data_IF_078090075341
#
_entry.id   IF_078090075341
#
_cell.length_a   1.000
_cell.length_b   1.000
_cell.length_c   1.000
_cell.angle_alpha   90.00
_cell.angle_beta   90.00
_cell.angle_gamma   90.00
#
_symmetry.space_group_name_H-M   'P 1'
#
loop_
_entity.id
_entity.type
_entity.pdbx_description
1 polymer ?
#
# COMPACT_ATOMS: atom_id res chain seq x y z
N UNK A 1 -8.26 -0.01 -78.95
CA UNK A 1 -7.07 -0.25 -78.45
C UNK A 1 -7.21 0.31 -77.27
N UNK A 2 -7.63 1.71 -76.88
CA UNK A 2 -7.23 3.26 -76.05
C UNK A 2 -8.32 3.08 -75.00
N UNK A 3 -9.54 2.17 -74.87
CA UNK A 3 -10.41 2.23 -73.92
C UNK A 3 -9.95 0.95 -72.78
N UNK A 4 -9.38 -0.07 -73.23
CA UNK A 4 -9.15 -1.23 -72.52
C UNK A 4 -7.53 -0.84 -71.39
N UNK A 5 -6.87 0.32 -71.68
CA UNK A 5 -5.50 0.36 -70.91
C UNK A 5 -5.89 1.40 -69.90
N UNK A 6 -7.47 2.37 -70.37
CA UNK A 6 -7.98 3.28 -69.20
C UNK A 6 -8.33 2.04 -67.95
N UNK A 7 -8.74 1.21 -67.94
CA UNK A 7 -9.64 0.44 -67.21
C UNK A 7 -8.70 -0.27 -66.20
N UNK A 8 -7.48 -0.62 -66.48
CA UNK A 8 -6.49 -1.31 -66.35
C UNK A 8 -5.49 -0.65 -65.21
N UNK A 9 -5.74 0.62 -65.57
CA UNK A 9 -4.43 1.50 -64.76
C UNK A 9 -5.74 2.36 -63.47
N UNK A 10 -6.98 2.21 -64.25
CA UNK A 10 -7.79 2.63 -62.69
C UNK A 10 -7.68 1.07 -61.88
N UNK A 11 -8.36 0.18 -61.98
CA UNK A 11 -7.84 -1.05 -61.08
C UNK A 11 -6.78 -0.92 -60.51
N UNK A 12 -5.72 -0.96 -61.16
CA UNK A 12 -4.17 -0.66 -60.57
C UNK A 12 -4.02 0.24 -59.52
N UNK A 13 -4.62 1.81 -59.69
CA UNK A 13 -4.86 2.77 -58.80
C UNK A 13 -5.67 2.32 -57.26
N UNK A 14 -6.88 2.00 -57.76
CA UNK A 14 -7.56 1.02 -56.27
C UNK A 14 -7.31 0.02 -55.72
N UNK A 15 -6.16 -0.92 -55.99
CA UNK A 15 -6.08 -1.45 -55.73
C UNK A 15 -4.51 -1.09 -54.82
N UNK A 16 -3.91 -0.41 -55.26
CA UNK A 16 -3.27 0.33 -54.59
C UNK A 16 -3.79 1.39 -53.38
N UNK A 17 -4.82 1.66 -53.22
CA UNK A 17 -5.40 2.62 -52.24
C UNK A 17 -6.02 1.29 -51.29
N UNK A 18 -6.71 0.38 -51.53
CA UNK A 18 -7.36 -0.87 -50.70
C UNK A 18 -5.90 -1.28 -49.99
N UNK A 19 -4.87 -1.45 -50.61
CA UNK A 19 -3.62 -2.02 -49.64
C UNK A 19 -3.39 -0.86 -49.15
N UNK A 20 -3.14 0.17 -49.34
CA UNK A 20 -2.69 1.44 -48.29
C UNK A 20 -3.36 1.19 -47.02
N UNK A 21 -4.88 1.47 -47.24
CA UNK A 21 -5.93 1.29 -46.53
C UNK A 21 -6.08 0.11 -45.29
N UNK A 22 -5.75 -1.02 -45.84
CA UNK A 22 -5.62 -1.93 -45.04
C UNK A 22 -4.78 -2.29 -44.20
N UNK A 23 -3.25 -1.39 -44.63
CA UNK A 23 -1.97 -1.86 -44.00
C UNK A 23 -2.40 -0.13 -42.69
N UNK A 24 -2.92 0.71 -43.04
CA UNK A 24 -3.53 1.89 -42.28
C UNK A 24 -4.48 1.38 -40.91
N UNK A 25 -5.50 0.27 -41.71
CA UNK A 25 -6.37 -0.09 -40.51
C UNK A 25 -5.61 -1.59 -39.67
N UNK A 26 -4.55 -2.15 -40.56
CA UNK A 26 -3.48 -3.23 -39.84
C UNK A 26 -2.87 -2.28 -38.24
N UNK A 27 -2.20 -1.39 -38.99
CA UNK A 27 -1.54 -0.20 -38.04
C UNK A 27 -2.47 0.10 -36.82
N UNK A 28 -3.42 0.48 -37.38
CA UNK A 28 -4.36 1.38 -36.35
C UNK A 28 -5.09 0.04 -35.22
N UNK A 29 -5.10 -1.18 -35.89
CA UNK A 29 -5.46 -2.10 -34.79
C UNK A 29 -4.71 -2.46 -33.93
N UNK A 30 -3.11 -2.81 -34.24
CA UNK A 30 -2.21 -3.15 -33.42
C UNK A 30 -1.59 -1.99 -32.44
N UNK A 31 -1.91 -0.48 -32.73
CA UNK A 31 -1.97 0.15 -32.29
C UNK A 31 -3.16 0.35 -30.58
N UNK A 32 -4.19 0.45 -31.49
CA UNK A 32 -5.51 0.01 -30.30
C UNK A 32 -5.37 -1.42 -29.17
N UNK A 33 -4.47 -2.29 -29.89
CA UNK A 33 -4.71 -3.15 -29.10
C UNK A 33 -3.72 -3.11 -28.36
N UNK A 34 -2.42 -2.33 -28.24
CA UNK A 34 -1.89 -1.99 -27.05
C UNK A 34 -1.77 -1.18 -25.66
N UNK A 35 -3.24 -0.40 -26.02
CA UNK A 35 -3.64 0.56 -25.19
C UNK A 35 -4.68 -0.22 -24.20
N UNK A 36 -5.05 -1.28 -24.34
CA UNK A 36 -6.02 -1.84 -23.61
C UNK A 36 -4.53 -3.18 -22.21
N UNK A 37 -3.70 -2.94 -22.33
CA UNK A 37 -3.24 -2.92 -21.07
C UNK A 37 -3.07 -2.11 -19.94
N UNK A 38 -4.59 -2.24 -19.40
CA UNK A 38 -4.64 -1.66 -18.02
C UNK A 38 -3.72 -2.04 -17.37
N UNK A 39 -2.21 -1.27 -16.64
CA UNK A 39 -1.68 -1.49 -15.30
C UNK A 39 -2.73 -1.67 -14.14
N UNK A 40 -2.96 -2.51 -13.81
CA UNK A 40 -4.03 -2.72 -12.72
C UNK A 40 -2.62 -2.87 -11.46
N UNK A 41 -2.52 -1.58 -10.97
CA UNK A 41 -1.44 -1.48 -9.78
C UNK A 41 -1.95 -2.71 -8.83
N UNK A 42 -1.13 -3.96 -8.77
CA UNK A 42 -1.62 -4.83 -7.41
C UNK A 42 -1.08 -4.46 -6.47
N UNK A 43 -1.86 -4.24 -5.05
CA UNK A 43 -1.22 -4.34 -3.58
C UNK A 43 -0.79 -5.80 -3.63
N UNK A 44 0.74 -5.47 -4.26
CA UNK A 44 1.44 -6.88 -3.38
C UNK A 44 1.88 -7.24 -2.54
N UNK A 45 2.26 -7.82 -1.57
CA UNK A 45 2.64 -8.50 -0.04
C UNK A 45 3.10 -7.32 0.21
N UNK A 46 3.62 -6.92 1.21
CA UNK A 46 4.77 -6.15 1.28
C UNK A 46 5.91 -7.48 1.97
N UNK A 47 6.79 -7.64 0.92
CA UNK A 47 8.17 -7.83 1.29
C UNK A 47 8.44 -7.20 2.36
N UNK A 48 10.04 -8.22 2.65
CA UNK A 48 11.06 -7.54 3.81
C UNK A 48 10.57 -6.52 5.08
N UNK A 49 9.22 -7.43 5.38
CA UNK A 49 8.87 -6.68 6.95
C UNK A 49 9.84 -7.30 7.87
N UNK A 50 10.61 -7.88 7.67
CA UNK A 50 11.80 -8.60 8.95
C UNK A 50 13.03 -8.38 8.52
N UNK A 51 13.11 -7.44 7.39
CA UNK A 51 14.56 -6.20 7.46
C UNK A 51 14.27 -5.44 7.84
N UNK A 52 15.47 -5.01 8.53
CA UNK A 52 16.04 -3.14 9.28
C UNK A 52 16.93 -3.01 8.66
N UNK A 53 16.99 -1.72 8.17
CA UNK A 53 18.08 -0.80 7.36
C UNK A 53 18.41 0.42 8.08
N UNK A 54 19.31 0.26 8.68
CA UNK A 54 20.22 1.69 9.57
C UNK A 54 21.23 2.19 8.46
N UNK A 55 21.51 3.61 8.68
CA UNK A 55 22.45 4.25 8.10
C UNK A 55 23.84 4.36 9.01
N UNK A 56 24.94 4.29 8.68
CA UNK A 56 25.98 3.88 9.87
C UNK A 56 27.17 5.05 9.29
N UNK A 57 28.43 5.23 9.71
CA UNK A 57 29.45 6.09 9.95
C UNK A 57 30.20 4.53 9.10
N UNK A 58 30.73 3.80 9.77
CA UNK A 58 31.68 2.63 9.69
C UNK A 58 30.96 1.40 9.84
N UNK A 59 32.09 0.30 9.28
CA UNK A 59 31.90 -0.99 9.75
C UNK A 59 32.32 -1.60 10.82
N UNK A 60 32.54 -0.78 12.22
CA UNK A 60 33.57 -1.21 13.30
C UNK A 60 32.42 -2.10 14.24
N UNK A 61 32.34 -3.33 15.67
CA UNK A 61 31.75 -4.06 15.64
C UNK A 61 31.00 -3.23 16.61
N UNK A 62 30.96 -2.09 17.32
CA UNK A 62 30.11 -1.18 17.91
C UNK A 62 29.27 -0.93 17.32
N UNK A 63 29.53 -0.14 15.99
CA UNK A 63 28.84 0.52 15.33
C UNK A 63 27.64 -0.77 14.32
N UNK A 64 28.43 -1.82 14.13
CA UNK A 64 27.52 -3.13 14.10
C UNK A 64 26.25 -3.38 15.16
N UNK A 65 26.71 -3.52 16.73
CA UNK A 65 26.45 -3.78 17.16
C UNK A 65 24.66 -3.26 17.45
N UNK A 66 25.09 -1.78 17.28
CA UNK A 66 24.55 -0.76 17.67
C UNK A 66 23.30 -0.64 16.36
N UNK A 67 24.00 -0.19 15.17
CA UNK A 67 23.00 -1.05 14.68
C UNK A 67 21.47 -2.16 13.93
N UNK A 68 22.39 -3.08 14.75
CA UNK A 68 21.84 -4.42 14.81
C UNK A 68 20.58 -4.34 15.83
N UNK A 69 20.74 -3.47 16.86
CA UNK A 69 19.78 -3.40 17.95
C UNK A 69 18.72 -2.28 17.16
N UNK A 70 18.93 -0.95 16.54
CA UNK A 70 18.05 -0.52 15.85
C UNK A 70 17.17 -0.76 14.75
N UNK A 71 18.03 -1.77 14.02
CA UNK A 71 17.64 -2.57 13.21
C UNK A 71 16.40 -3.53 13.21
N UNK A 72 17.12 -4.11 14.67
CA UNK A 72 15.83 -4.99 15.30
C UNK A 72 14.21 -4.35 15.77
N UNK A 73 14.81 -3.00 16.70
CA UNK A 73 13.84 -2.42 16.61
C UNK A 73 12.77 -1.57 15.53
N UNK A 74 13.23 -1.32 14.59
CA UNK A 74 12.64 -1.06 13.31
C UNK A 74 11.98 -2.34 13.06
N UNK A 75 12.42 -3.52 12.90
CA UNK A 75 11.54 -4.61 12.66
C UNK A 75 10.35 -5.26 13.53
N UNK A 76 10.77 -4.75 14.40
CA UNK A 76 9.42 -4.80 15.68
C UNK A 76 8.56 -3.79 15.78
N UNK A 77 8.63 -2.40 15.50
CA UNK A 77 7.99 -1.37 14.98
C UNK A 77 6.93 -1.77 13.53
N UNK A 78 7.69 -2.31 12.29
CA UNK A 78 6.77 -3.12 11.77
C UNK A 78 5.90 -3.91 11.25
N UNK A 79 6.26 -5.00 12.61
CA UNK A 79 5.42 -6.68 12.89
C UNK A 79 4.59 -5.76 14.02
N UNK A 80 4.43 -4.85 14.75
CA UNK A 80 3.38 -4.58 15.63
C UNK A 80 2.56 -3.22 15.20
N UNK A 81 3.12 -2.14 14.90
CA UNK A 81 2.45 -1.01 13.96
C UNK A 81 2.57 0.06 14.83
N UNK A 82 2.71 0.15 16.14
CA UNK A 82 2.50 1.04 17.37
C UNK A 82 4.34 1.36 17.45
N UNK A 83 5.03 2.17 17.23
CA UNK A 83 6.49 2.42 18.17
C UNK A 83 6.24 2.02 19.15
N UNK A 84 5.19 2.51 20.46
CA UNK A 84 5.23 2.08 22.03
C UNK A 84 5.40 0.60 22.46
N UNK A 85 5.45 -0.02 21.38
CA UNK A 85 5.97 -1.34 21.62
C UNK A 85 7.18 -1.39 22.09
N UNK A 86 8.20 -0.54 21.59
CA UNK A 86 9.11 -0.62 22.36
C UNK A 86 9.41 -0.29 23.89
N UNK A 87 8.75 0.43 24.27
CA UNK A 87 8.64 0.31 25.27
C UNK A 87 8.04 -0.99 26.36
N UNK A 88 7.62 -1.82 26.06
CA UNK A 88 7.30 -3.67 26.52
C UNK A 88 9.14 -3.84 27.57
N UNK A 89 9.04 -4.31 28.34
CA UNK A 89 10.23 -4.79 29.17
C UNK A 89 10.76 -5.98 28.40
N UNK A 90 10.09 -6.83 27.57
CA UNK A 90 10.30 -8.21 27.33
C UNK A 90 10.97 -7.78 25.93
N UNK A 91 10.51 -6.59 25.03
CA UNK A 91 10.59 -6.23 23.68
C UNK A 91 11.90 -5.58 23.93
N UNK A 92 12.24 -4.60 25.18
CA UNK A 92 13.63 -3.90 25.53
C UNK A 92 14.77 -5.24 25.83
N UNK A 93 14.48 -6.22 26.15
CA UNK A 93 15.31 -7.35 26.85
C UNK A 93 15.90 -7.88 25.22
N UNK A 94 14.68 -8.39 24.31
CA UNK A 94 15.28 -8.77 23.32
C UNK A 94 15.77 -7.75 22.19
N UNK A 95 15.17 -6.89 22.35
CA UNK A 95 16.12 -5.40 21.35
C UNK A 95 17.53 -5.69 21.79
N UNK A 96 18.01 -5.49 23.43
CA UNK A 96 19.48 -6.02 23.71
C UNK A 96 20.22 -7.39 23.16
N UNK A 97 19.19 -8.60 22.96
CA UNK A 97 19.86 -9.72 22.77
C UNK A 97 19.23 -10.17 21.33
N UNK A 98 19.27 -8.76 20.31
CA UNK A 98 18.68 -9.32 18.72
C UNK A 98 18.99 -10.43 18.39
N UNK A 99 21.09 -10.82 18.49
CA UNK A 99 21.26 -11.15 17.69
C UNK A 99 20.68 -12.99 18.13
N UNK A 100 19.87 -13.25 18.68
CA UNK A 100 18.91 -14.73 18.80
C UNK A 100 17.81 -14.76 17.87
N UNK A 101 17.50 -13.72 16.98
CA UNK A 101 16.60 -13.48 16.22
C UNK A 101 17.21 -12.99 15.12
N UNK A 102 18.48 -13.04 14.85
CA UNK A 102 19.11 -12.75 13.90
C UNK A 102 19.41 -13.71 12.93
N UNK A 103 19.20 -13.70 11.42
CA UNK A 103 19.19 -14.44 10.54
C UNK A 103 20.40 -14.15 9.39
N UNK A 104 20.17 -12.66 8.97
CA UNK A 104 21.69 -12.69 8.74
C UNK A 104 21.75 -11.11 8.48
N UNK A 105 22.87 -10.48 7.75
CA UNK A 105 23.52 -9.67 7.96
C UNK A 105 24.45 -8.77 7.54
N UNK A 106 24.51 -7.30 6.49
CA UNK A 106 25.39 -7.28 5.56
C UNK A 106 25.81 -5.55 5.54
N UNK A 107 26.78 -4.91 5.32
CA UNK A 107 27.06 -3.92 4.72
C UNK A 107 27.10 -3.41 2.85
N UNK A 108 26.18 -2.45 3.09
CA UNK A 108 25.46 -2.03 1.42
C UNK A 108 26.48 -0.92 1.68
N UNK A 109 26.90 -0.54 0.44
CA UNK A 109 27.05 1.29 0.30
C UNK A 109 26.19 1.61 -1.43
N UNK A 110 25.24 2.51 -1.15
CA UNK A 110 24.34 2.88 -1.47
C UNK A 110 24.65 4.70 -1.92
N UNK A 111 24.99 4.51 -2.94
CA UNK A 111 25.99 6.31 -2.94
C UNK A 111 26.84 7.09 -1.74
N UNK A 112 26.94 7.85 -1.28
CA UNK A 112 27.42 7.97 -0.19
C UNK A 112 26.95 7.90 0.84
N UNK A 113 25.93 6.66 0.85
CA UNK A 113 25.61 6.11 2.28
C UNK A 113 25.98 4.40 2.68
N UNK A 114 26.71 4.44 3.95
CA UNK A 114 26.71 3.40 4.28
C UNK A 114 25.67 2.58 4.71
N UNK A 115 24.97 1.83 4.51
CA UNK A 115 23.67 0.94 5.59
C UNK A 115 23.78 -0.63 6.28
N UNK A 116 23.83 -0.32 7.13
CA UNK A 116 24.11 -1.81 7.78
C UNK A 116 22.06 -2.31 7.55
N UNK A 117 22.46 -3.65 6.73
CA UNK A 117 20.86 -4.41 6.35
C UNK A 117 21.29 -5.32 7.85
N UNK A 118 20.13 -6.05 7.82
CA UNK A 118 19.73 -6.82 8.56
C UNK A 118 18.21 -7.58 8.79
N UNK A 119 17.97 -8.83 8.40
CA UNK A 119 17.27 -9.49 8.46
C UNK A 119 16.78 -10.64 9.88
N UNK A 120 15.81 -10.38 10.15
CA UNK A 120 15.43 -11.31 11.41
C UNK A 120 14.46 -12.77 10.82
N UNK A 121 13.85 -13.51 11.96
CA UNK A 121 13.24 -14.45 12.33
C UNK A 121 12.28 -13.73 12.43
N UNK A 122 11.26 -13.72 11.77
CA UNK A 122 9.42 -13.25 11.67
C UNK A 122 8.93 -14.24 12.94
N UNK A 123 8.84 -15.37 12.35
CA UNK A 123 7.84 -16.18 13.48
C UNK A 123 8.61 -16.07 14.68
N UNK A 124 9.42 -15.74 15.46
CA UNK A 124 10.34 -15.88 16.64
C UNK A 124 9.89 -14.51 17.20
N UNK A 125 9.87 -13.09 16.35
CA UNK A 125 9.35 -11.94 16.61
C UNK A 125 8.15 -11.89 17.10
N UNK A 126 6.96 -13.12 15.76
CA UNK A 126 5.57 -12.65 15.82
C UNK A 126 4.79 -13.71 17.25
N UNK A 127 6.05 -14.37 17.70
CA UNK A 127 6.04 -15.45 18.77
C UNK A 127 5.59 -14.40 20.19
N UNK A 128 7.36 -13.78 20.14
CA UNK A 128 7.47 -12.84 21.13
C UNK A 128 6.31 -11.72 21.59
N UNK A 129 6.22 -10.94 20.15
CA UNK A 129 4.76 -10.11 20.60
C UNK A 129 3.56 -10.86 20.99
N UNK A 130 3.14 -11.81 20.48
CA UNK A 130 2.11 -12.72 21.15
C UNK A 130 2.21 -13.36 22.28
N UNK A 131 3.23 -13.29 22.84
CA UNK A 131 3.08 -13.81 24.67
C UNK A 131 3.36 -12.41 25.04
N UNK A 132 3.96 -11.35 24.96
CA UNK A 132 3.41 -10.49 26.09
C UNK A 132 2.09 -10.01 24.92
N UNK A 133 1.28 -10.20 24.78
CA UNK A 133 -0.17 -10.03 24.14
C UNK A 133 -0.10 -8.35 23.77
N UNK A 134 0.99 -8.39 22.63
CA UNK A 134 1.22 -6.79 21.43
C UNK A 134 0.27 -7.58 20.07
N UNK A 135 0.22 -6.34 19.76
CA UNK A 135 -0.37 -6.48 18.25
C UNK A 135 0.47 -6.86 17.50
N UNK A 136 -0.09 -7.60 16.81
CA UNK A 136 0.30 -8.48 15.24
C UNK A 136 0.12 -7.79 13.72
N UNK A 137 0.65 -6.93 13.33
CA UNK A 137 0.51 -6.45 12.19
C UNK A 137 1.19 -7.56 10.88
N UNK A 138 0.22 -7.86 9.99
CA UNK A 138 0.63 -8.73 8.67
C UNK A 138 1.03 -8.24 7.47
N UNK A 139 1.43 -8.97 6.53
CA UNK A 139 2.12 -8.97 5.49
C UNK A 139 1.25 -7.90 4.54
N UNK A 140 -0.22 -8.83 4.55
CA UNK A 140 -1.02 -7.43 4.10
C UNK A 140 -1.92 -6.27 4.69
N UNK A 141 -1.68 -5.24 3.78
CA UNK A 141 -1.48 -3.93 3.85
C UNK A 141 -1.98 -3.09 2.90
N UNK A 142 -2.68 -2.25 3.76
CA UNK A 142 -3.33 -1.26 2.37
C UNK A 142 -2.38 -0.40 1.98
N UNK A 143 -2.63 0.10 0.55
CA UNK A 143 -1.90 0.78 -0.22
C UNK A 143 -2.10 2.16 -0.24
N UNK A 144 -1.93 3.40 0.06
CA UNK A 144 -2.41 4.55 0.23
C UNK A 144 -1.70 5.42 -1.23
N UNK A 145 -2.34 6.84 -1.59
CA UNK A 145 -1.82 7.67 -2.45
C UNK A 145 -2.02 8.66 -1.54
N UNK A 146 -0.51 9.34 -1.33
CA UNK A 146 -0.35 10.82 -1.14
C UNK A 146 0.27 11.97 -2.01
N UNK A 147 -1.09 12.87 -2.01
CA UNK A 147 -0.87 14.03 -2.37
C UNK A 147 -0.19 15.34 -1.78
N UNK A 148 0.86 15.45 -1.41
CA UNK A 148 1.44 16.66 -1.05
C UNK A 148 1.27 17.95 -1.58
N UNK A 149 1.25 19.46 -0.99
CA UNK A 149 1.24 20.66 -1.73
C UNK A 149 1.84 21.23 -0.38
N UNK A 150 3.11 22.20 -0.90
CA UNK A 150 3.58 22.47 -0.08
C UNK A 150 3.64 24.03 -0.63
N UNK A 151 4.10 25.29 0.45
CA UNK A 151 3.84 26.28 -0.12
C UNK A 151 5.56 26.67 0.33
N UNK A 152 6.09 27.59 -1.02
CA UNK A 152 7.36 28.40 -0.72
C UNK A 152 7.23 29.18 -0.03
N UNK A 153 8.09 29.45 1.02
CA UNK A 153 8.30 30.16 1.74
C UNK A 153 8.27 31.78 1.45
N UNK A 154 9.17 32.30 0.24
CA UNK A 154 9.65 33.70 -0.12
C UNK A 154 8.60 34.26 -1.17
N UNK A 155 7.86 32.84 -1.73
CA UNK A 155 6.75 33.60 -3.15
C UNK A 155 5.46 33.57 -2.99
N UNK A 156 5.34 32.60 -1.72
CA UNK A 156 3.93 31.86 -1.31
C UNK A 156 3.24 31.05 -2.42
N UNK A 157 3.87 30.44 -3.43
CA UNK A 157 3.44 29.57 -4.54
C UNK A 157 3.61 28.23 -3.93
N UNK A 158 2.08 27.51 -4.59
CA UNK A 158 2.34 25.98 -3.95
C UNK A 158 2.51 25.06 -4.90
N UNK A 159 3.90 24.08 -5.11
CA UNK A 159 4.09 23.16 -5.40
C UNK A 159 3.43 21.90 -4.29
N UNK A 160 3.15 20.85 -5.96
CA UNK A 160 2.86 19.70 -5.58
C UNK A 160 4.13 18.43 -5.38
N UNK A 161 4.28 17.63 -4.80
CA UNK A 161 5.41 16.79 -4.34
C UNK A 161 4.93 15.68 -5.52
N UNK A 162 5.79 15.22 -6.53
CA UNK A 162 5.22 13.90 -7.37
C UNK A 162 6.26 13.20 -7.79
N UNK A 163 6.38 12.04 -8.49
CA UNK A 163 7.68 11.09 -8.59
C UNK A 163 8.39 11.81 -9.52
N UNK A 164 7.50 12.63 -10.35
CA UNK A 164 8.44 13.57 -11.48
C UNK A 164 9.18 14.54 -11.08
N UNK A 165 8.75 15.46 -9.78
CA UNK A 165 9.35 16.43 -9.55
C UNK A 165 10.21 15.97 -8.66
N UNK A 166 11.67 16.70 -8.89
CA UNK A 166 13.15 17.31 -8.31
C UNK A 166 12.96 17.28 -6.81
N UNK A 167 12.25 16.63 -5.99
CA UNK A 167 11.81 17.22 -4.80
C UNK A 167 13.01 16.51 -3.73
N UNK A 168 13.23 16.92 -2.96
CA UNK A 168 13.93 15.88 -1.87
C UNK A 168 13.40 15.35 -0.96
N UNK A 169 11.68 15.99 -0.72
CA UNK A 169 10.76 15.56 -0.08
C UNK A 169 11.01 13.40 -0.28
N UNK A 170 10.96 13.67 -1.60
CA UNK A 170 10.79 11.80 -2.08
C UNK A 170 11.63 11.24 -1.48
N UNK A 171 12.79 10.95 -1.31
CA UNK A 171 13.73 9.93 -0.53
C UNK A 171 13.57 9.95 1.01
N UNK A 172 12.91 10.69 1.38
CA UNK A 172 12.45 10.94 2.91
C UNK A 172 11.31 10.32 2.72
N UNK A 173 10.25 10.19 2.77
CA UNK A 173 9.24 9.56 2.23
C UNK A 173 9.07 8.01 1.95
N UNK A 174 9.91 7.90 1.23
CA UNK A 174 10.17 6.28 0.62
C UNK A 174 11.02 5.92 2.11
N UNK A 175 11.66 6.38 2.60
CA UNK A 175 12.53 6.14 3.94
C UNK A 175 11.99 5.77 5.19
N UNK A 176 10.76 6.77 5.35
CA UNK A 176 9.92 6.78 6.11
C UNK A 176 9.07 5.90 6.35
N UNK A 177 8.47 5.58 4.83
CA UNK A 177 7.45 4.59 5.16
C UNK A 177 8.07 3.19 4.59
N UNK A 178 9.37 3.00 3.88
CA UNK A 178 9.91 1.52 4.42
C UNK A 178 10.10 1.24 5.68
N UNK A 179 10.44 2.19 6.66
CA UNK A 179 10.54 2.32 8.37
C UNK A 179 9.30 1.74 8.83
N UNK A 180 8.78 1.94 8.18
CA UNK A 180 7.43 1.71 8.70
C UNK A 180 6.69 0.76 8.25
N UNK A 181 7.09 0.03 7.22
CA UNK A 181 6.76 -1.35 6.64
C UNK A 181 5.46 -0.74 6.03
N UNK A 182 5.48 0.31 5.28
CA UNK A 182 3.63 0.65 4.63
C UNK A 182 3.72 1.19 3.53
N UNK A 183 2.65 0.84 2.64
CA UNK A 183 3.27 1.11 1.33
C UNK A 183 1.88 2.62 1.13
N UNK A 184 2.87 3.48 0.51
CA UNK A 184 2.58 5.49 0.55
C UNK A 184 3.12 5.66 -1.00
N UNK A 185 2.05 5.67 -2.08
CA UNK A 185 2.45 6.00 -3.35
C UNK A 185 2.76 7.40 -3.27
N UNK A 186 3.28 8.45 -4.38
CA UNK A 186 3.30 9.83 -4.65
C UNK A 186 2.55 9.50 -6.00
N UNK A 187 1.90 10.65 -6.34
CA UNK A 187 1.05 10.76 -7.73
C UNK A 187 2.91 10.98 -8.95
N UNK A 188 2.28 10.40 -9.63
CA UNK A 188 3.41 10.58 -11.25
C UNK A 188 4.04 11.70 -11.24
N UNK A 189 2.41 12.79 -11.06
CA UNK A 189 2.97 13.70 -12.17
C UNK A 189 2.63 14.25 -13.47
N UNK A 190 2.08 13.26 -14.22
CA UNK A 190 1.70 13.03 -15.59
C UNK A 190 0.89 14.51 -15.85
N UNK A 191 1.03 14.48 -17.46
CA UNK A 191 -0.14 15.32 -18.00
C UNK A 191 -1.51 14.91 -17.30
N UNK A 192 -1.94 13.49 -17.41
CA UNK A 192 -3.01 13.40 -16.50
C UNK A 192 -3.30 13.98 -15.09
N UNK A 193 -2.74 13.64 -14.04
CA UNK A 193 -2.55 14.55 -13.02
C UNK A 193 -2.69 16.19 -13.38
N UNK A 194 -1.98 16.35 -14.17
CA UNK A 194 -1.78 17.95 -14.03
C UNK A 194 -3.31 18.58 -14.57
N UNK A 195 -3.41 17.61 -15.42
CA UNK A 195 -5.09 18.04 -15.94
C UNK A 195 -6.21 18.32 -14.81
N UNK A 196 -6.06 16.90 -13.73
CA UNK A 196 -6.79 16.68 -12.74
C UNK A 196 -6.82 17.93 -11.56
N UNK A 197 -5.31 17.53 -10.93
CA UNK A 197 -5.35 18.26 -9.45
C UNK A 197 -4.27 19.06 -10.22
N UNK A 198 -4.85 20.29 -9.39
CA UNK A 198 -3.35 21.02 -9.22
C UNK A 198 -2.79 21.45 -7.90
N UNK A 199 -2.09 22.43 -7.32
CA UNK A 199 -1.43 23.03 -6.28
C UNK A 199 -2.71 22.55 -5.39
N UNK A 200 -3.02 24.26 -5.70
CA UNK A 200 -3.96 24.36 -5.15
C UNK A 200 -5.60 23.87 -4.85
N UNK A 201 -5.97 22.86 -5.85
CA UNK A 201 -6.75 22.03 -5.70
C UNK A 201 -6.69 20.92 -4.25
N UNK A 202 -5.05 20.69 -4.03
CA UNK A 202 -4.64 20.04 -3.18
C UNK A 202 -4.63 20.88 -1.78
N UNK A 203 -4.28 21.71 -2.25
CA UNK A 203 -4.61 22.76 -0.76
C UNK A 203 -5.63 23.32 0.11
N UNK A 204 -6.69 22.94 -1.13
CA UNK A 204 -7.64 23.38 -0.43
C UNK A 204 -8.58 22.10 0.29
N UNK A 205 -7.81 20.95 0.34
CA UNK A 205 -8.32 19.45 0.96
C UNK A 205 -9.72 19.22 1.08
N UNK A 206 -9.90 19.72 -0.45
CA UNK A 206 -11.52 18.98 -0.42
C UNK A 206 -11.79 17.56 -0.89
N UNK A 207 -11.71 17.25 -0.24
CA UNK A 207 -11.23 15.38 0.11
C UNK A 207 -12.05 14.84 -1.05
N UNK A 208 -13.00 15.16 -1.42
CA UNK A 208 -14.10 14.58 -2.16
C UNK A 208 -13.86 14.50 -4.07
N UNK A 209 -13.32 15.38 -3.83
CA UNK A 209 -12.57 15.97 -5.01
C UNK A 209 -11.13 15.30 -4.96
N UNK A 210 -10.61 15.17 -4.28
CA UNK A 210 -8.95 15.02 -4.41
C UNK A 210 -9.24 13.17 -4.45
N UNK A 211 -9.98 12.59 -4.08
CA UNK A 211 -10.43 10.98 -3.61
C UNK A 211 -11.00 10.86 -5.60
N UNK A 212 -11.93 11.58 -5.59
CA UNK A 212 -12.67 11.20 -6.89
C UNK A 212 -11.53 10.88 -7.94
N UNK A 213 -10.40 11.94 -8.23
CA UNK A 213 -9.46 12.31 -9.35
C UNK A 213 -8.26 11.36 -9.09
N UNK A 214 -8.30 10.69 -7.60
CA UNK A 214 -7.40 9.98 -7.32
C UNK A 214 -7.54 8.45 -7.58
N UNK A 215 -8.80 8.29 -8.38
CA UNK A 215 -9.13 6.56 -8.85
C UNK A 215 -8.37 5.32 -9.22
N UNK A 216 -7.47 6.41 -10.66
CA UNK A 216 -6.45 5.98 -11.17
C UNK A 216 -5.52 5.24 -11.19
N UNK A 217 -5.10 5.18 -9.25
CA UNK A 217 -4.36 4.99 -8.85
C UNK A 217 -4.66 3.75 -8.50
N UNK A 218 -5.71 2.74 -7.80
CA UNK A 218 -6.44 1.50 -7.26
C UNK A 218 -6.07 1.40 -6.28
N UNK A 219 -5.39 2.99 -5.08
CA UNK A 219 -5.41 2.49 -4.04
C UNK A 219 -6.32 2.71 -2.81
N UNK A 220 -6.02 1.38 -1.66
CA UNK A 220 -7.39 1.46 -0.85
C UNK A 220 -7.43 2.97 0.15
N UNK A 221 -6.37 4.01 0.27
CA UNK A 221 -6.69 5.07 0.69
C UNK A 221 -6.11 6.39 0.19
N UNK A 222 -6.61 7.27 0.36
CA UNK A 222 -6.35 8.95 -0.78
C UNK A 222 -5.88 9.83 0.95
N UNK A 223 -4.63 10.16 0.67
CA UNK A 223 -3.98 11.26 1.58
C UNK A 223 -4.19 12.59 0.84
N UNK A 224 -4.42 13.72 1.23
CA UNK A 224 -4.01 14.69 0.76
C UNK A 224 -4.04 15.82 1.86
N UNK A 225 -2.38 16.39 1.96
CA UNK A 225 -1.53 17.29 2.64
C UNK A 225 -1.12 18.29 1.94
N UNK A 226 -1.16 19.40 3.27
CA UNK A 226 -0.38 20.31 2.53
C UNK A 226 0.26 20.79 3.84
N UNK A 227 1.69 22.22 3.43
CA UNK A 227 2.32 22.30 4.56
C UNK A 227 2.24 23.61 3.91
N UNK A 228 2.23 24.50 5.06
CA UNK A 228 2.18 25.55 5.18
C UNK A 228 2.99 26.77 6.71
N UNK A 229 2.89 28.12 6.37
CA UNK A 229 3.17 28.93 7.51
C UNK A 229 2.00 28.77 8.49
N UNK A 230 2.00 28.79 9.72
CA UNK A 230 1.39 29.21 11.11
C UNK A 230 1.80 30.30 11.69
N UNK A 231 0.99 31.40 12.59
CA UNK A 231 1.19 31.82 13.58
C UNK A 231 1.13 30.92 14.87
N UNK A 232 2.10 30.48 15.66
CA UNK A 232 2.08 29.85 17.07
C UNK A 232 1.72 31.11 18.09
N UNK A 233 1.08 31.03 18.39
CA UNK A 233 0.18 32.62 19.63
C UNK A 233 1.18 32.26 20.64
N UNK A 234 1.71 30.69 20.96
CA UNK A 234 1.75 30.54 22.29
C UNK A 234 3.28 30.92 22.46
N UNK A 235 4.33 30.39 21.31
CA UNK A 235 5.57 30.88 20.82
C UNK A 235 6.05 32.18 20.59
N UNK A 236 4.45 33.15 20.48
CA UNK A 236 4.69 34.46 19.07
C UNK A 236 5.82 34.20 18.30
N UNK A 237 6.02 32.89 17.64
CA UNK A 237 6.54 32.61 16.08
C UNK A 237 6.07 31.69 15.13
N UNK A 238 6.55 32.32 14.06
CA UNK A 238 5.69 31.21 12.97
C UNK A 238 6.44 29.78 12.88
N UNK A 239 5.77 28.85 12.57
CA UNK A 239 6.00 27.73 12.83
C UNK A 239 5.35 26.70 11.26
N UNK A 240 5.93 25.75 11.16
CA UNK A 240 5.18 24.63 10.01
C UNK A 240 4.08 23.90 10.45
N UNK A 241 3.27 24.07 9.60
CA UNK A 241 1.97 23.02 9.48
C UNK A 241 1.88 22.18 8.77
N UNK A 242 1.57 21.41 9.11
CA UNK A 242 1.22 20.27 8.18
C UNK A 242 -0.11 19.61 8.47
N UNK A 243 -1.43 19.97 7.77
CA UNK A 243 -3.04 19.55 7.59
C UNK A 243 -2.95 18.71 6.90
N UNK A 244 -3.65 17.58 6.93
CA UNK A 244 -4.24 16.77 6.36
C UNK A 244 -5.39 15.85 6.85
N UNK A 245 -5.66 15.15 5.72
CA UNK A 245 -7.29 13.84 5.48
C UNK A 245 -6.65 12.46 5.03
N UNK A 246 -7.07 11.79 5.78
CA UNK A 246 -7.06 9.99 5.44
C UNK A 246 -8.36 10.03 5.03
N UNK A 247 -8.60 9.14 3.73
CA UNK A 247 -10.43 8.79 3.19
C UNK A 247 -10.06 7.57 2.00
N UNK A 248 -10.95 6.75 2.76
CA UNK A 248 -10.81 5.03 1.84
C UNK A 248 -12.61 5.63 0.98
N UNK A 249 -12.87 6.64 0.74
CA UNK A 249 -13.84 7.11 -0.02
C UNK A 249 -15.29 6.93 0.94
N UNK A 250 -15.62 6.48 1.86
CA UNK A 250 -16.49 6.19 2.61
C UNK A 250 -16.15 6.74 4.36
N UNK A 251 -14.97 6.49 4.71
CA UNK A 251 -14.51 7.48 5.89
C UNK A 251 -13.41 8.75 5.92
N UNK A 252 -13.40 10.05 6.52
CA UNK A 252 -12.97 10.50 6.47
C UNK A 252 -12.06 10.91 7.67
N UNK A 253 -10.51 10.85 8.20
CA UNK A 253 -9.83 11.28 9.15
C UNK A 253 -9.12 12.44 9.07
N UNK A 254 -9.28 13.80 9.61
CA UNK A 254 -8.53 14.87 9.40
C UNK A 254 -7.35 14.90 10.83
N UNK A 255 -6.34 15.54 10.82
CA UNK A 255 -5.57 16.07 11.27
C UNK A 255 -4.44 17.05 11.11
N UNK A 256 -3.58 17.77 11.78
CA UNK A 256 -2.65 18.94 11.81
C UNK A 256 -1.88 18.55 13.57
N UNK A 257 -0.45 18.84 12.42
CA UNK A 257 0.40 18.15 12.86
C UNK A 257 1.56 19.57 12.59
N UNK A 258 2.28 20.28 13.96
CA UNK A 258 3.17 21.75 14.00
C UNK A 258 4.52 21.00 14.48
N UNK A 259 5.31 21.52 13.55
CA UNK A 259 6.54 21.15 13.81
C UNK A 259 7.34 23.16 12.83
N UNK A 260 9.21 22.46 12.96
CA UNK A 260 10.33 23.47 12.62
C UNK A 260 10.59 23.08 11.43
N UNK A 261 10.15 21.83 10.74
CA UNK A 261 10.61 21.49 9.89
C UNK A 261 10.12 20.84 9.03
N UNK A 262 9.89 20.97 7.51
CA UNK A 262 9.43 20.08 6.76
C UNK A 262 9.51 18.73 7.03
N UNK A 263 10.56 18.37 6.53
CA UNK A 263 11.39 16.92 7.20
C UNK A 263 10.65 16.09 8.47
N UNK A 264 10.52 16.88 9.56
CA UNK A 264 10.00 16.42 10.47
C UNK A 264 8.73 16.87 10.90
N UNK A 265 8.14 17.12 9.76
CA UNK A 265 6.47 17.23 9.48
C UNK A 265 6.00 16.01 8.58
N UNK A 266 7.08 15.50 7.53
CA UNK A 266 6.90 14.66 6.88
C UNK A 266 6.88 13.04 7.87
N UNK A 267 7.85 12.82 8.72
CA UNK A 267 8.16 11.93 9.50
C UNK A 267 6.93 11.80 10.14
N UNK A 268 6.60 12.71 10.97
CA UNK A 268 5.56 12.66 12.07
C UNK A 268 4.43 12.50 10.96
N UNK A 269 3.96 12.61 10.00
CA UNK A 269 2.79 12.45 9.21
C UNK A 269 2.57 10.86 8.86
N UNK A 270 4.11 10.30 8.26
CA UNK A 270 4.01 8.98 8.54
C UNK A 270 4.55 8.16 9.51
N UNK A 271 5.00 8.29 10.67
CA UNK A 271 4.36 7.50 11.31
C UNK A 271 2.95 7.53 12.06
N UNK A 272 2.14 8.62 12.02
CA UNK A 272 0.63 8.74 12.46
C UNK A 272 0.00 8.26 11.32
N UNK A 273 0.04 7.83 10.47
CA UNK A 273 -0.32 7.18 9.21
C UNK A 273 -0.38 5.63 9.05
N UNK A 274 0.79 5.51 9.46
CA UNK A 274 1.18 3.57 9.85
C UNK A 274 0.53 3.71 11.31
N UNK A 275 0.50 4.57 12.32
CA UNK A 275 -0.38 3.97 13.56
C UNK A 275 -1.91 4.12 13.19
N UNK A 276 -2.08 5.12 12.30
CA UNK A 276 -3.81 4.51 11.75
C UNK A 276 -3.82 3.32 10.99
N UNK A 277 -3.18 3.38 10.27
CA UNK A 277 -3.43 1.82 9.40
C UNK A 277 -3.44 0.73 10.69
N UNK A 278 -2.68 0.22 11.18
CA UNK A 278 -1.91 -0.53 12.38
C UNK A 278 -3.41 -0.77 12.95
N UNK A 279 -4.32 0.63 13.62
CA UNK A 279 -5.51 0.65 14.83
C UNK A 279 -6.57 -0.27 14.09
N UNK A 280 -6.41 -0.26 12.68
CA UNK A 280 -7.37 -0.89 11.90
C UNK A 280 -7.35 -2.17 11.58
N UNK A 281 -6.15 -2.52 10.97
CA UNK A 281 -5.65 -3.74 10.16
C UNK A 281 -4.60 -4.91 11.26
N UNK A 282 -3.92 -4.26 12.81
CA UNK A 282 -3.18 -4.75 13.30
C UNK A 282 -4.14 -5.82 14.49
N UNK A 283 -4.07 -6.92 14.86
CA UNK A 283 -4.55 -8.17 15.51
C UNK A 283 -4.34 -7.84 17.23
N UNK A 284 -5.19 -7.39 17.81
CA UNK A 284 -4.97 -7.56 19.03
C UNK A 284 -5.14 -8.97 19.89
N UNK A 285 -3.84 -9.28 20.63
CA UNK A 285 -4.62 -10.24 21.49
C UNK A 285 -6.18 -10.43 22.10
N UNK A 286 -6.46 -9.21 22.92
CA UNK A 286 -7.94 -8.69 23.41
C UNK A 286 -8.72 -9.94 22.47
N UNK A 287 -8.64 -9.94 21.44
CA UNK A 287 -9.36 -10.41 20.03
C UNK A 287 -9.35 -12.18 19.88
N UNK A 288 -8.42 -12.08 20.44
CA UNK A 288 -7.30 -14.00 20.37
C UNK A 288 -8.03 -15.35 21.80
N UNK A 289 -8.63 -14.43 22.50
CA UNK A 289 -9.63 -15.62 23.49
C UNK A 289 -10.92 -16.15 22.91
N UNK A 290 -11.35 -15.41 21.88
CA UNK A 290 -12.72 -15.81 20.69
C UNK A 290 -12.19 -16.60 19.67
N UNK A 291 -13.21 -17.77 19.57
CA UNK A 291 -13.10 -18.06 17.71
C UNK A 291 -13.87 -18.15 17.45
N UNK A 292 -14.06 -17.55 16.31
CA UNK A 292 -15.48 -17.13 15.37
C UNK A 292 -15.07 -17.94 14.01
N UNK A 293 -16.44 -18.76 13.96
CA UNK A 293 -16.68 -19.71 12.93
C UNK A 293 -17.06 -19.02 11.83
N UNK A 294 -16.60 -18.89 10.54
CA UNK A 294 -17.11 -17.89 9.04
C UNK A 294 -17.39 -18.98 7.99
N UNK A 295 -18.34 -19.26 7.26
CA UNK A 295 -19.01 -19.52 6.06
C UNK A 295 -18.53 -18.50 4.93
N UNK A 296 -17.83 -18.82 4.12
CA UNK A 296 -17.52 -18.08 3.00
C UNK A 296 -17.71 -19.00 1.81
N UNK A 297 -18.58 -18.20 1.25
CA UNK A 297 -18.65 -18.76 -0.37
C UNK A 297 -18.28 -17.88 -1.35
N UNK A 298 -17.61 -18.36 -1.87
CA UNK A 298 -16.57 -17.92 -3.16
C UNK A 298 -17.22 -18.24 -4.43
N UNK A 299 -17.70 -17.48 -5.43
CA UNK A 299 -18.20 -17.77 -6.85
C UNK A 299 -16.43 -17.89 -7.80
N UNK A 300 -16.98 -18.34 -8.81
CA UNK A 300 -15.92 -18.43 -10.01
C UNK A 300 -14.43 -18.98 -10.00
N UNK A 301 -14.83 -19.86 -8.57
CA UNK A 301 -13.80 -21.34 -8.25
C UNK A 301 -14.33 -22.21 -9.15
N UNK A 302 -13.80 -22.36 -10.37
CA UNK A 302 -13.91 -23.40 -10.87
C UNK A 302 -13.00 -24.33 -11.92
N UNK A 303 -12.13 -23.99 -11.32
CA UNK A 303 -10.69 -24.75 -11.77
C UNK A 303 -10.00 -24.98 -10.11
N UNK A 304 -9.06 -26.07 -10.16
CA UNK A 304 -8.15 -26.74 -9.31
C UNK A 304 -6.64 -25.37 -9.10
N UNK A 305 -6.49 -24.80 -10.23
CA UNK A 305 -5.59 -23.32 -10.03
C UNK A 305 -6.17 -22.39 -9.22
N UNK A 306 -7.34 -21.82 -9.75
CA UNK A 306 -8.29 -20.94 -8.75
C UNK A 306 -8.51 -21.84 -7.51
N UNK A 307 -8.81 -22.58 -7.38
CA UNK A 307 -9.03 -23.01 -6.01
C UNK A 307 -7.70 -23.00 -5.04
N UNK A 308 -6.31 -23.19 -5.62
CA UNK A 308 -5.22 -23.03 -4.63
C UNK A 308 -5.28 -21.79 -3.90
N UNK A 309 -4.97 -20.62 -5.21
CA UNK A 309 -5.05 -19.16 -4.87
C UNK A 309 -6.08 -18.53 -4.06
N UNK A 310 -7.05 -18.79 -4.02
CA UNK A 310 -8.12 -18.91 -2.91
C UNK A 310 -7.39 -19.62 -1.52
N UNK A 311 -7.17 -20.60 -1.49
CA UNK A 311 -6.81 -21.43 -0.19
C UNK A 311 -5.54 -20.69 -0.04
N UNK A 312 -4.52 -20.65 -0.24
CA UNK A 312 -3.66 -20.11 -0.21
C UNK A 312 -3.66 -18.32 0.52
N UNK A 313 -4.59 -17.72 -0.25
CA UNK A 313 -5.12 -16.40 -0.03
C UNK A 313 -5.83 -16.55 2.05
N UNK A 314 -6.28 -17.45 1.67
CA UNK A 314 -7.55 -17.59 3.16
C UNK A 314 -6.19 -18.22 4.31
N UNK A 315 -5.56 -19.11 3.87
CA UNK A 315 -3.92 -19.47 4.79
C UNK A 315 -3.77 -18.84 4.80
N UNK A 316 -3.44 -17.62 4.50
CA UNK A 316 -2.00 -16.63 4.50
C UNK A 316 -2.65 -15.41 5.49
N UNK A 317 -3.74 -15.30 5.85
CA UNK A 317 -4.45 -14.64 6.91
C UNK A 317 -4.02 -14.76 8.05
N UNK A 318 -3.29 -13.57 8.49
CA UNK A 318 -2.82 -13.67 9.75
C UNK A 318 -3.77 -13.67 11.26
N UNK A 319 -5.24 -13.51 10.61
CA UNK A 319 -6.41 -13.72 11.30
C UNK A 319 -6.91 -15.07 11.40
N UNK A 320 -6.69 -16.09 10.47
CA UNK A 320 -6.62 -17.46 10.05
C UNK A 320 -6.42 -18.30 10.75
N UNK A 321 -6.82 -19.59 12.39
CA UNK A 321 -6.40 -20.60 11.99
C UNK A 321 -6.54 -21.51 11.85
N UNK A 322 -7.68 -22.12 10.98
CA UNK A 322 -7.91 -22.99 10.33
C UNK A 322 -8.97 -22.74 8.91
N UNK A 323 -8.72 -23.39 7.82
CA UNK A 323 -9.53 -23.12 6.76
C UNK A 323 -10.00 -24.59 5.83
N UNK A 324 -11.22 -24.37 5.91
CA UNK A 324 -11.21 -26.28 5.78
C UNK A 324 -12.57 -26.05 4.80
N UNK A 325 -12.61 -26.91 3.20
CA UNK A 325 -13.51 -26.74 2.16
C UNK A 325 -14.97 -27.51 2.84
N UNK A 326 -16.08 -26.97 2.89
CA UNK A 326 -17.05 -27.37 3.43
C UNK A 326 -18.01 -28.22 2.32
N UNK A 327 -17.78 -27.59 1.21
CA UNK A 327 -18.73 -27.99 -0.26
C UNK A 327 -17.58 -27.28 -1.11
N UNK A 328 -18.10 -27.68 -2.86
CA UNK A 328 -17.93 -27.08 -3.67
C UNK A 328 -18.61 -27.70 -4.71
N UNK A 329 -19.49 -26.63 -5.33
CA UNK A 329 -20.62 -26.69 -6.17
C UNK A 329 -20.58 -26.04 -7.70
N UNK A 330 -20.47 -26.54 -8.68
CA UNK A 330 -20.15 -26.29 -10.06
C UNK A 330 -18.74 -24.98 -9.66
N UNK A 331 -19.41 -23.88 -9.73
CA UNK A 331 -18.08 -22.28 -9.78
C UNK A 331 -18.03 -21.27 -8.04
N UNK A 332 -18.74 -22.59 -7.54
CA UNK A 332 -18.82 -21.94 -5.85
C UNK A 332 -18.31 -23.32 -4.64
N UNK A 333 -17.13 -22.45 -4.35
CA UNK A 333 -16.69 -22.82 -3.28
C UNK A 333 -16.79 -22.32 -1.85
N UNK A 334 -17.15 -23.02 -0.89
CA UNK A 334 -17.41 -23.22 0.08
C UNK A 334 -16.33 -23.56 1.45
N UNK A 335 -16.01 -22.06 1.94
CA UNK A 335 -15.02 -22.75 3.40
C UNK A 335 -15.53 -22.52 4.36
N UNK A 336 -15.15 -23.44 5.44
CA UNK A 336 -14.99 -22.81 6.65
C UNK A 336 -14.11 -21.79 7.36
N UNK A 337 -14.04 -20.76 7.88
CA UNK A 337 -12.98 -20.31 8.35
C UNK A 337 -12.50 -19.85 9.62
N UNK A 338 -12.05 -20.88 10.40
CA UNK A 338 -11.81 -20.21 11.95
C UNK A 338 -10.89 -19.24 12.24
N UNK A 339 -11.61 -18.30 12.91
CA UNK A 339 -10.69 -16.79 12.59
C UNK A 339 -10.82 -16.71 14.46
N UNK A 340 -9.25 -15.85 14.75
CA UNK A 340 -9.04 -15.12 16.28
C UNK A 340 -9.98 -13.63 15.61
N UNK A 341 -10.92 -13.05 14.95
CA UNK A 341 -11.37 -11.98 15.43
C UNK A 341 -13.02 -12.03 14.69
N UNK A 342 -13.48 -10.83 15.07
CA UNK A 342 -15.25 -11.21 14.38
C UNK A 342 -15.13 -10.78 13.06
N UNK A 343 -16.19 -11.21 12.78
CA UNK A 343 -16.85 -11.27 11.10
C UNK A 343 -16.41 -10.08 10.82
N UNK A 344 -17.00 -8.47 10.95
CA UNK A 344 -16.70 -7.43 10.64
C UNK A 344 -15.31 -7.09 10.14
N UNK A 345 -14.23 -7.14 11.40
CA UNK A 345 -13.05 -7.08 11.23
C UNK A 345 -12.25 -8.44 10.29
N UNK A 346 -12.99 -9.62 10.33
CA UNK A 346 -12.60 -10.75 9.11
C UNK A 346 -12.98 -9.44 7.86
N UNK A 347 -13.94 -9.04 7.81
CA UNK A 347 -14.15 -8.93 6.24
C UNK A 347 -13.61 -7.45 5.63
N UNK A 348 -12.99 -6.60 6.90
CA UNK A 348 -11.99 -5.46 6.83
C UNK A 348 -10.89 -5.98 6.04
N UNK A 349 -10.45 -6.65 6.17
CA UNK A 349 -8.77 -7.22 6.29
C UNK A 349 -8.94 -8.43 5.02
N UNK A 350 -10.58 -9.22 4.57
CA UNK A 350 -10.57 -9.33 3.19
C UNK A 350 -10.77 -8.38 2.03
N UNK A 351 -11.25 -7.56 2.61
CA UNK A 351 -11.33 -5.73 1.69
C UNK A 351 -9.63 -5.74 0.78
N UNK A 352 -9.02 -6.27 1.58
CA UNK A 352 -7.29 -6.06 1.09
C UNK A 352 -7.17 -7.21 0.21
N UNK A 353 -7.93 -8.00 -0.53
CA UNK A 353 -7.44 -8.80 -1.46
C UNK A 353 -8.32 -8.95 -2.61
N UNK A 354 -7.71 -7.96 -3.39
CA UNK A 354 -8.03 -7.47 -4.71
C UNK A 354 -8.51 -8.35 -5.48
N UNK A 355 -8.60 -9.45 -5.57
CA UNK A 355 -9.08 -10.93 -5.97
C UNK A 355 -10.04 -10.87 -5.98
N UNK A 356 -10.43 -10.87 -4.69
CA UNK A 356 -11.84 -11.42 -3.47
C UNK A 356 -12.88 -9.95 -3.81
N UNK A 357 -13.89 -9.83 -3.96
CA UNK A 357 -14.86 -8.91 -4.15
C UNK A 357 -16.02 -9.04 -3.50
N UNK A 358 -16.67 -8.25 -2.82
CA UNK A 358 -17.71 -8.10 -2.22
C UNK A 358 -19.22 -8.05 -3.65
N UNK A 359 -20.16 -9.48 -3.74
CA UNK A 359 -21.17 -9.08 -4.44
C UNK A 359 -21.93 -8.15 -4.14
N UNK A 360 -22.44 -7.65 -5.51
CA UNK A 360 -23.75 -6.33 -5.66
C UNK A 360 -24.74 -6.84 -4.51
N UNK A 361 -25.02 -8.01 -4.44
CA UNK A 361 -26.00 -8.51 -4.11
C UNK A 361 -25.64 -9.20 -2.84
N UNK A 362 -25.62 -9.23 -1.84
CA UNK A 362 -25.17 -9.51 -0.34
C UNK A 362 -26.76 -10.47 0.32
N UNK A 363 -26.57 -11.83 0.38
CA UNK A 363 -27.49 -12.14 0.87
C UNK A 363 -27.68 -12.16 2.86
N UNK A 364 -29.07 -11.29 2.79
CA UNK A 364 -29.32 -11.14 3.95
C UNK A 364 -29.31 -11.83 5.39
N UNK A 365 -28.94 -13.02 5.06
CA UNK A 365 -29.74 -14.25 6.37
C UNK A 365 -28.82 -14.93 7.30
N UNK A 366 -27.76 -14.04 7.17
CA UNK A 366 -26.71 -14.62 8.49
C UNK A 366 -25.21 -13.70 8.68
N UNK A 367 -25.35 -13.53 10.15
CA UNK A 367 -23.99 -12.68 10.68
C UNK A 367 -23.01 -13.62 10.41
N UNK A 368 -22.78 -15.08 9.86
CA UNK A 368 -21.88 -16.14 9.74
C UNK A 368 -21.24 -16.39 8.64
N UNK A 369 -22.16 -16.08 7.35
CA UNK A 369 -22.08 -16.34 5.83
C UNK A 369 -21.75 -14.81 4.85
N UNK A 370 -20.63 -15.24 4.73
CA UNK A 370 -19.97 -14.04 3.60
C UNK A 370 -19.86 -14.48 2.44
N UNK A 371 -20.38 -13.78 1.06
CA UNK A 371 -20.71 -13.92 -0.02
C UNK A 371 -19.11 -13.26 -1.00
N UNK A 372 -18.26 -13.56 -1.60
CA UNK A 372 -17.35 -13.08 -2.10
C UNK A 372 -17.51 -13.63 -3.98
N UNK A 373 -16.74 -13.12 -4.95
CA UNK A 373 -16.41 -13.51 -6.13
C UNK A 373 -15.12 -13.46 -6.61
N UNK A 374 -14.41 -14.63 -7.11
CA UNK A 374 -13.24 -14.60 -7.28
C UNK A 374 -12.84 -13.89 -8.76
N UNK A 375 -11.54 -12.91 -8.52
CA UNK A 375 -11.76 -11.91 -9.63
C UNK A 375 -10.16 -12.00 -10.19
N UNK A 376 -8.88 -13.17 -9.87
CA UNK A 376 -8.21 -13.51 -9.94
C UNK A 376 -8.19 -14.58 -11.16
N UNK A 377 -7.32 -14.23 -11.93
CA UNK A 377 -6.65 -15.20 -13.06
C UNK A 377 -6.31 -16.66 -13.14
#
# INVERSE_FOLDING_TARGET
>A
MQKSAKYLTMASERYKDLLVLNKMFSIFFVFSLCFAVSMHSQAAPIEHLNEGQIIVTDQSSFTQKKAGKSAFQQVIVKLNGDPSVLENLEVKRAATNFEQYLVSSTFVQNGDKLIYQAEFNEQKIVSLLRAENLNVWGKRRPSGLFWLAIEDDVNKSKSLVTQSSSSQYLDLIQQSTYDRGIELLMPIGDLTDSMNLTALDVWSLYSSSIFNKSIRYGTNYVVGARVGIVFDDFSASEKLQLSYFITNGQTIETNEIVGDTVSGLITKFVNEYAAYLASVYSIGTSETGMIYSVTLHISNVNTLAKYRKVLDILTSLTVTQKVELKAQSKDVASFTLTSNVPVQRLKTILKLEQNLREPEYQRVDSAVVIDYEWRGN
#
